data_IF_157810436090
#
_entry.id   IF_157810436090
#
_cell.length_a   1.000
_cell.length_b   1.000
_cell.length_c   1.000
_cell.angle_alpha   90.00
_cell.angle_beta   90.00
_cell.angle_gamma   90.00
#
_symmetry.space_group_name_H-M   'P 1'
#
loop_
_entity.id
_entity.type
_entity.pdbx_description
1 polymer ?
#
# COMPACT_ATOMS: atom_id res chain seq x y z
N UNK A 1 15.92 -0.62 -7.30
CA UNK A 1 14.75 -0.07 -6.61
C UNK A 1 14.50 -1.23 -6.07
N UNK A 2 14.34 -1.06 -4.44
CA UNK A 2 14.15 -2.31 -3.53
C UNK A 2 12.80 -2.43 -3.01
N UNK A 3 11.87 -2.53 -3.16
CA UNK A 3 10.31 -2.78 -2.64
C UNK A 3 10.20 -3.36 -1.17
N UNK A 4 9.73 -2.49 0.01
CA UNK A 4 10.22 -3.15 1.08
C UNK A 4 8.18 -2.33 1.44
N UNK A 5 8.42 -1.83 2.80
CA UNK A 5 6.66 -1.46 2.88
C UNK A 5 6.67 -0.79 4.17
N UNK A 6 5.83 0.24 4.64
CA UNK A 6 5.87 0.90 5.52
C UNK A 6 5.94 0.74 6.74
N UNK A 7 5.29 -1.12 6.91
CA UNK A 7 5.15 -1.42 8.35
C UNK A 7 7.06 -1.54 8.90
N UNK A 8 7.91 -1.20 8.10
CA UNK A 8 9.61 -0.84 8.34
C UNK A 8 9.81 -0.15 9.26
N UNK A 9 8.72 0.51 10.13
CA UNK A 9 9.06 1.71 10.90
C UNK A 9 8.66 1.15 12.54
N UNK A 10 9.38 1.40 13.51
CA UNK A 10 9.08 0.92 15.04
C UNK A 10 8.24 1.99 15.42
N UNK A 11 6.57 1.09 15.65
CA UNK A 11 5.83 1.68 15.75
C UNK A 11 5.09 1.59 17.34
N UNK A 12 5.87 2.28 18.72
CA UNK A 12 5.14 2.42 19.96
C UNK A 12 3.80 3.12 19.81
N UNK A 13 2.40 2.72 18.85
CA UNK A 13 1.01 2.73 19.38
C UNK A 13 1.21 4.16 18.61
N UNK A 14 2.41 4.99 18.22
CA UNK A 14 1.98 6.36 18.03
C UNK A 14 1.07 6.89 17.03
N UNK A 15 0.29 8.59 17.03
CA UNK A 15 -0.42 8.46 15.42
C UNK A 15 0.24 9.08 15.02
N UNK A 16 1.82 9.07 15.06
CA UNK A 16 2.66 10.05 14.41
C UNK A 16 2.57 9.86 13.29
N UNK A 17 3.43 10.44 12.22
CA UNK A 17 3.12 9.98 10.64
C UNK A 17 5.04 10.07 10.64
N UNK A 18 5.64 8.93 9.98
CA UNK A 18 6.29 8.15 9.88
C UNK A 18 7.31 8.95 8.41
N UNK A 19 8.71 9.52 8.44
CA UNK A 19 9.18 9.84 7.24
C UNK A 19 10.59 9.40 7.21
N UNK A 20 10.92 9.03 6.64
CA UNK A 20 12.56 7.93 5.95
C UNK A 20 13.56 8.15 6.79
N UNK A 21 13.46 8.68 8.07
CA UNK A 21 14.56 9.12 8.75
C UNK A 21 13.86 8.59 9.97
N UNK A 22 12.72 8.12 10.30
CA UNK A 22 12.37 7.96 11.64
C UNK A 22 13.05 6.42 11.59
N UNK A 23 13.26 5.60 12.76
CA UNK A 23 13.27 4.53 13.52
C UNK A 23 12.58 3.14 12.89
N UNK A 24 13.72 2.32 12.41
CA UNK A 24 13.27 0.84 11.11
C UNK A 24 13.08 0.03 12.64
N UNK A 25 12.11 -1.54 12.41
CA UNK A 25 11.89 -2.17 13.31
C UNK A 25 10.40 -2.89 13.20
N UNK A 26 9.78 -3.49 14.02
CA UNK A 26 8.71 -4.49 13.31
C UNK A 26 8.78 -5.12 14.62
N UNK A 27 7.14 -5.55 14.77
CA UNK A 27 7.19 -6.37 16.15
C UNK A 27 6.52 -7.16 15.86
N UNK A 28 6.28 -7.82 14.16
CA UNK A 28 6.43 -9.08 13.75
C UNK A 28 7.58 -9.26 12.65
N UNK A 29 7.19 -11.10 12.51
CA UNK A 29 8.90 -11.17 11.21
C UNK A 29 8.82 -10.75 10.08
N UNK A 30 7.13 -10.67 9.40
CA UNK A 30 7.00 -9.69 8.18
C UNK A 30 7.78 -8.11 8.25
N UNK A 31 7.33 -7.61 9.29
CA UNK A 31 7.94 -6.09 9.40
C UNK A 31 9.27 -6.19 9.69
N UNK A 32 10.25 -7.10 10.83
CA UNK A 32 10.89 -6.92 11.18
C UNK A 32 12.01 -7.65 9.46
N UNK A 33 11.35 -8.81 9.13
CA UNK A 33 12.13 -8.87 8.16
C UNK A 33 12.52 -8.19 6.58
N UNK A 34 12.00 -6.72 6.59
CA UNK A 34 11.49 -5.96 5.74
C UNK A 34 12.41 -4.94 6.33
N UNK A 35 12.30 -4.51 7.59
CA UNK A 35 13.66 -3.97 7.81
C UNK A 35 14.65 -4.29 8.16
N UNK A 36 14.85 -4.99 8.25
CA UNK A 36 16.35 -5.55 7.80
C UNK A 36 16.98 -5.81 6.35
N UNK A 37 15.86 -5.99 5.12
CA UNK A 37 15.57 -5.18 4.01
C UNK A 37 16.76 -3.72 3.67
N UNK A 38 15.89 -2.84 4.63
CA UNK A 38 16.20 -1.45 4.34
C UNK A 38 17.68 -1.69 5.09
N UNK A 39 17.95 -2.34 5.82
CA UNK A 39 19.52 -1.69 6.59
C UNK A 39 20.59 -2.92 5.76
N UNK A 40 20.30 -4.11 5.19
CA UNK A 40 20.97 -4.76 4.51
C UNK A 40 21.36 -3.48 2.82
N UNK A 41 19.77 -3.31 2.48
CA UNK A 41 20.30 -2.40 0.68
C UNK A 41 21.13 -0.72 1.53
N UNK A 42 21.25 -0.68 2.89
CA UNK A 42 22.02 0.93 3.50
C UNK A 42 23.52 0.19 3.58
N UNK A 43 23.83 -1.04 4.19
CA UNK A 43 24.95 -1.54 3.84
C UNK A 43 26.02 -1.80 2.90
N UNK A 44 25.08 -2.87 1.99
CA UNK A 44 25.13 -2.75 0.89
C UNK A 44 25.67 -1.57 -0.08
N UNK A 45 25.11 -0.26 -0.56
CA UNK A 45 25.43 0.73 -0.72
C UNK A 45 26.42 1.34 -0.21
N UNK A 46 27.14 1.66 1.18
CA UNK A 46 28.36 2.11 1.54
C UNK A 46 28.83 0.76 1.56
N UNK A 47 29.32 -0.37 1.30
CA UNK A 47 30.11 -1.02 0.85
C UNK A 47 30.88 -1.34 -0.44
N UNK A 48 29.82 -1.31 -1.42
CA UNK A 48 30.43 -1.63 -2.60
C UNK A 48 29.81 -0.66 -3.84
N UNK A 49 28.43 0.19 -3.79
CA UNK A 49 28.25 1.23 -4.53
C UNK A 49 28.83 2.38 -4.78
N UNK A 50 29.59 2.82 -3.78
CA UNK A 50 30.17 3.87 -4.05
C UNK A 50 30.75 4.00 -5.14
N UNK A 51 31.92 2.60 -5.33
CA UNK A 51 32.48 2.92 -6.42
C UNK A 51 32.10 2.11 -7.84
N UNK A 52 30.36 2.01 -7.70
CA UNK A 52 29.97 1.61 -9.04
C UNK A 52 29.47 2.75 -9.62
N UNK A 53 29.02 2.51 -10.84
CA UNK A 53 27.94 2.92 -11.41
C UNK A 53 26.86 2.84 -11.34
N UNK A 54 26.40 1.86 -10.37
CA UNK A 54 24.55 1.54 -9.73
C UNK A 54 24.21 2.44 -8.77
N UNK A 55 22.89 2.27 -8.87
CA UNK A 55 22.04 3.16 -7.84
C UNK A 55 21.33 2.53 -6.94
N UNK A 56 21.07 2.36 -5.70
CA UNK A 56 20.11 1.72 -5.24
C UNK A 56 18.94 2.55 -4.42
N UNK A 57 18.08 2.30 -4.29
CA UNK A 57 16.79 3.16 -3.76
C UNK A 57 15.94 2.29 -3.05
N UNK A 58 15.33 2.18 -1.81
CA UNK A 58 14.44 1.47 -1.15
C UNK A 58 13.14 2.49 -1.35
N UNK A 59 11.68 1.57 -1.47
CA UNK A 59 11.02 2.02 -1.59
C UNK A 59 9.55 1.70 -0.87
N UNK A 60 8.84 2.31 -0.16
CA UNK A 60 7.90 1.97 1.30
C UNK A 60 6.78 2.55 0.81
N UNK A 61 5.27 1.99 0.79
CA UNK A 61 4.11 2.54 0.38
C UNK A 61 3.32 1.57 1.53
N UNK A 62 2.13 2.51 1.81
CA UNK A 62 1.40 2.32 2.25
C UNK A 62 0.18 1.29 1.79
N UNK A 63 -0.92 0.99 2.36
CA UNK A 63 -1.96 -0.06 1.80
C UNK A 63 -2.37 -0.28 0.50
N UNK A 64 -1.46 -1.07 -0.07
CA UNK A 64 -2.63 -0.92 -1.71
C UNK A 64 -3.15 -1.91 -1.87
N UNK A 65 -3.97 -1.37 -2.82
CA UNK A 65 -5.51 -2.52 -3.34
C UNK A 65 -5.35 -2.27 -4.91
N UNK A 66 -5.62 -3.17 -5.28
CA UNK A 66 -6.00 -3.07 -6.78
C UNK A 66 -6.74 -4.16 -7.31
N UNK A 67 -7.16 -3.87 -8.72
CA UNK A 67 -7.47 -5.54 -9.63
C UNK A 67 -6.94 -6.88 -9.26
N UNK A 68 -7.00 -8.15 -9.32
CA UNK A 68 -6.42 -9.09 -9.49
C UNK A 68 -5.16 -9.95 -8.09
N UNK A 69 -5.65 -8.74 -6.78
CA UNK A 69 -5.04 -9.52 -5.66
C UNK A 69 -6.11 -10.17 -4.76
N UNK A 70 -5.17 -11.89 -5.09
CA UNK A 70 -6.10 -12.89 -4.29
C UNK A 70 -5.68 -12.84 -3.18
N UNK A 71 -4.68 -12.64 -2.62
CA UNK A 71 -4.06 -13.00 -1.62
C UNK A 71 -5.28 -13.29 -0.13
N UNK A 72 -4.51 -14.22 0.02
CA UNK A 72 -5.50 -14.57 1.35
C UNK A 72 -5.60 -13.61 2.95
N UNK A 73 -6.96 -13.60 3.27
CA UNK A 73 -6.60 -12.34 4.14
C UNK A 73 -6.27 -11.09 4.08
N UNK A 74 -6.23 -10.51 2.80
CA UNK A 74 -6.03 -9.71 2.35
C UNK A 74 -7.63 -8.75 2.23
N UNK A 75 -7.94 -7.27 3.10
CA UNK A 75 -8.70 -6.95 3.65
C UNK A 75 -10.16 -6.75 2.21
N UNK A 76 -9.49 -6.23 1.30
CA UNK A 76 -10.37 -6.01 0.00
C UNK A 76 -10.31 -7.01 -0.89
N UNK A 77 -9.83 -8.08 -0.76
CA UNK A 77 -10.54 -9.46 -1.28
C UNK A 77 -11.49 -9.75 -0.39
N UNK A 78 -11.36 -10.06 0.60
CA UNK A 78 -12.34 -10.43 1.60
C UNK A 78 -14.03 -9.62 1.45
N UNK A 79 -13.66 -7.88 1.24
CA UNK A 79 -14.84 -7.59 1.11
C UNK A 79 -15.28 -7.63 -0.40
N UNK A 80 -14.47 -7.77 -1.17
CA UNK A 80 -14.89 -8.06 -2.80
C UNK A 80 -15.55 -9.68 -2.60
N UNK A 81 -14.85 -10.29 -2.06
CA UNK A 81 -15.63 -11.72 -2.10
C UNK A 81 -16.46 -12.27 -1.49
N UNK A 82 -16.88 -11.05 -0.11
CA UNK A 82 -18.19 -11.34 0.37
C UNK A 82 -19.35 -10.54 -0.36
N UNK A 83 -18.73 -9.53 -0.85
CA UNK A 83 -20.44 -8.79 -1.30
C UNK A 83 -20.32 -9.11 -2.61
N UNK A 84 -19.55 -9.68 -3.17
CA UNK A 84 -19.91 -10.00 -4.57
C UNK A 84 -20.89 -11.82 -4.89
N UNK A 85 -20.74 -12.33 -3.53
CA UNK A 85 -21.36 -13.82 -2.89
C UNK A 85 -22.60 -13.88 -2.23
N UNK A 86 -23.04 -12.11 -1.46
CA UNK A 86 -23.81 -11.60 -0.72
C UNK A 86 -23.90 -12.41 1.10
N UNK A 87 -22.28 -12.72 1.14
CA UNK A 87 -22.05 -13.49 2.53
C UNK A 87 -21.54 -12.11 3.18
N UNK A 88 -22.08 -12.66 4.84
CA UNK A 88 -21.19 -11.63 5.55
C UNK A 88 -19.54 -11.38 5.92
N UNK A 89 -19.42 -10.40 5.88
CA UNK A 89 -18.00 -10.14 6.13
C UNK A 89 -17.71 -9.41 7.32
N UNK A 90 -16.59 -10.17 7.68
CA UNK A 90 -16.36 -10.21 9.51
C UNK A 90 -15.02 -9.14 9.02
N UNK A 91 -15.25 -7.81 10.50
CA UNK A 91 -13.96 -7.17 10.62
C UNK A 91 -13.61 -7.96 11.84
N UNK A 92 -12.46 -7.99 11.82
CA UNK A 92 -11.67 -7.77 13.08
C UNK A 92 -11.00 -6.34 13.68
N UNK A 93 -10.78 -5.28 13.16
CA UNK A 93 -9.88 -3.90 13.49
C UNK A 93 -10.91 -2.98 12.79
N UNK A 94 -12.13 -2.69 12.87
CA UNK A 94 -12.97 -2.20 11.99
C UNK A 94 -12.44 -0.38 12.17
N UNK A 95 -11.80 0.28 13.36
CA UNK A 95 -11.13 1.32 13.97
C UNK A 95 -10.09 1.68 13.41
N UNK A 96 -9.16 0.36 12.91
CA UNK A 96 -7.56 0.84 12.75
C UNK A 96 -7.82 1.60 11.40
N UNK A 97 -6.57 2.50 11.73
CA UNK A 97 -6.57 3.62 10.06
C UNK A 97 -5.22 2.76 9.73
N UNK A 98 -5.58 3.67 8.00
CA UNK A 98 -4.08 2.72 6.98
C UNK A 98 -4.17 3.93 6.46
N UNK A 99 -3.12 3.83 5.57
CA UNK A 99 -2.83 4.90 4.23
C UNK A 99 -3.08 4.21 2.98
N UNK A 100 -4.39 4.13 2.87
CA UNK A 100 -4.99 3.44 1.50
C UNK A 100 -4.73 3.90 0.37
N UNK A 101 -4.10 3.07 -0.68
CA UNK A 101 -3.94 3.96 -2.19
C UNK A 101 -4.57 2.59 -3.08
N UNK A 102 -4.46 2.83 -3.86
CA UNK A 102 -4.97 2.23 -5.36
C UNK A 102 -3.06 1.65 -5.95
N UNK A 103 -2.61 0.55 -6.13
CA UNK A 103 -1.96 0.20 -6.58
C UNK A 103 -0.78 0.72 -7.51
N UNK A 104 -1.36 1.15 -8.38
CA UNK A 104 -0.83 2.40 -9.72
C UNK A 104 -0.08 3.36 -9.44
N UNK A 105 -0.76 4.16 -7.77
CA UNK A 105 -0.05 5.17 -7.37
C UNK A 105 1.70 4.84 -7.04
N UNK A 106 1.87 4.33 -6.22
CA UNK A 106 3.25 3.55 -5.92
C UNK A 106 3.60 3.52 -7.25
N UNK A 107 3.25 2.70 -7.73
CA UNK A 107 3.99 1.68 -9.04
C UNK A 107 4.53 3.26 -10.07
N UNK A 108 3.55 4.27 -10.11
CA UNK A 108 4.02 5.28 -10.93
C UNK A 108 5.17 5.89 -10.78
N UNK A 109 5.59 5.92 -8.94
CA UNK A 109 6.25 6.66 -8.01
C UNK A 109 7.69 5.58 -8.24
N UNK A 110 7.27 4.41 -8.28
CA UNK A 110 8.79 3.82 -8.38
C UNK A 110 9.67 3.96 -9.88
N UNK A 111 8.26 3.49 -10.47
CA UNK A 111 8.71 3.59 -12.26
C UNK A 111 9.59 5.35 -12.52
N UNK A 112 9.26 6.21 -11.63
CA UNK A 112 9.83 7.44 -11.97
C UNK A 112 11.31 7.76 -10.98
N UNK A 113 10.81 7.03 -9.55
CA UNK A 113 12.22 6.57 -8.93
C UNK A 113 13.44 5.59 -9.91
N UNK A 114 13.09 4.81 -10.73
CA UNK A 114 14.06 3.94 -11.18
C UNK A 114 14.45 4.75 -12.44
N UNK A 115 13.66 5.66 -13.09
CA UNK A 115 13.98 6.37 -14.07
C UNK A 115 15.29 7.60 -13.70
N UNK A 116 14.97 8.30 -12.69
CA UNK A 116 15.80 8.80 -11.52
C UNK A 116 17.21 8.53 -11.12
N UNK A 117 17.21 7.29 -10.77
CA UNK A 117 18.73 6.48 -10.58
C UNK A 117 18.92 5.79 -11.80
N UNK A 118 18.65 5.93 -13.17
CA UNK A 118 19.51 5.83 -14.47
C UNK A 118 20.38 7.08 -14.92
N UNK A 119 19.87 8.23 -14.14
CA UNK A 119 20.44 9.42 -15.24
C UNK A 119 21.81 9.62 -14.14
N UNK A 120 22.45 10.30 -14.49
CA UNK A 120 24.17 10.65 -14.34
C UNK A 120 23.77 11.04 -12.94
N UNK A 121 23.06 12.29 -12.29
CA UNK A 121 22.48 12.30 -10.71
C UNK A 121 22.06 11.11 -9.94
N UNK A 122 21.82 10.09 -10.47
CA UNK A 122 21.10 9.20 -9.94
C UNK A 122 21.47 8.34 -8.32
N UNK A 123 22.85 9.24 -8.11
CA UNK A 123 23.23 8.63 -6.82
C UNK A 123 22.51 9.95 -6.04
N UNK A 124 21.99 11.02 -6.26
CA UNK A 124 20.98 11.72 -5.48
C UNK A 124 19.84 11.03 -4.66
N UNK A 125 19.52 10.12 -5.59
CA UNK A 125 17.98 9.48 -5.07
C UNK A 125 18.59 8.37 -4.71
N UNK A 126 19.44 7.78 -4.37
CA UNK A 126 20.07 6.25 -4.20
C UNK A 126 19.62 6.67 -2.59
N UNK A 127 18.46 6.63 -2.34
CA UNK A 127 18.17 6.83 -0.64
C UNK A 127 16.82 6.04 -0.45
N UNK A 128 16.24 5.93 0.75
CA UNK A 128 15.04 5.23 1.01
C UNK A 128 13.52 6.68 0.41
N UNK A 129 12.42 5.93 0.47
CA UNK A 129 11.46 7.09 -0.09
C UNK A 129 10.18 6.29 0.30
N UNK A 130 9.51 7.35 0.49
CA UNK A 130 7.97 7.03 1.26
C UNK A 130 7.37 6.95 0.20
N UNK A 131 5.84 6.60 -0.28
CA UNK A 131 5.43 6.57 -1.75
C UNK A 131 3.89 6.45 -0.65
N UNK A 132 2.93 7.29 -0.18
CA UNK A 132 2.17 7.38 0.64
C UNK A 132 0.75 8.21 -0.28
N UNK A 133 -0.73 7.63 0.09
CA UNK A 133 -0.98 8.69 0.05
C UNK A 133 -1.36 9.91 0.03
N UNK A 134 -2.55 10.84 -0.15
CA UNK A 134 -2.92 12.47 0.39
C UNK A 134 -3.49 11.98 1.98
N UNK A 135 -2.74 13.09 3.03
CA UNK A 135 -3.08 12.96 4.14
C UNK A 135 -4.39 12.53 4.41
N UNK A 136 -5.36 13.15 3.92
CA UNK A 136 -7.26 12.87 3.97
C UNK A 136 -7.46 11.31 3.53
N UNK A 137 -6.41 11.10 3.02
CA UNK A 137 -6.77 9.21 2.39
C UNK A 137 -6.65 8.35 3.26
N UNK A 138 -5.60 8.81 4.88
CA UNK A 138 -5.83 7.91 5.82
C UNK A 138 -7.39 7.77 6.74
N UNK A 139 -7.72 6.59 6.22
CA UNK A 139 -8.76 6.31 7.12
C UNK A 139 -9.36 4.76 7.27
N UNK A 140 -9.89 4.92 8.65
CA UNK A 140 -10.73 3.77 9.11
C UNK A 140 -11.05 2.54 7.95
N UNK A 141 -10.91 1.62 8.61
CA UNK A 141 -11.27 0.25 7.64
C UNK A 141 -12.68 0.08 7.57
N UNK A 142 -13.43 0.38 8.95
CA UNK A 142 -14.76 0.52 8.46
C UNK A 142 -15.46 1.19 7.43
N UNK A 143 -15.11 2.97 7.22
CA UNK A 143 -15.17 3.53 6.13
C UNK A 143 -14.34 3.28 4.70
N UNK A 144 -13.32 2.51 4.36
CA UNK A 144 -13.44 1.66 3.03
C UNK A 144 -14.20 1.02 2.58
N UNK A 145 -14.43 -0.11 3.67
CA UNK A 145 -15.58 -1.30 3.68
C UNK A 145 -16.92 -0.50 3.27
N UNK A 146 -17.46 0.53 4.13
CA UNK A 146 -18.77 1.36 3.53
C UNK A 146 -18.60 2.10 2.23
N UNK A 147 -17.45 2.27 1.67
CA UNK A 147 -17.14 3.03 -0.17
C UNK A 147 -17.59 1.53 -0.95
N UNK A 148 -16.99 0.11 -0.76
CA UNK A 148 -16.77 -0.75 -1.50
C UNK A 148 -18.66 -1.30 -1.22
N UNK A 149 -19.23 -1.07 -0.40
CA UNK A 149 -20.13 -1.60 -0.18
C UNK A 149 -21.20 -0.97 -0.99
N UNK A 150 -20.87 0.32 -0.87
CA UNK A 150 -21.80 1.32 -1.10
C UNK A 150 -21.46 1.25 -3.03
N UNK A 151 -20.46 0.79 -3.67
CA UNK A 151 -19.89 1.24 -5.33
C UNK A 151 -20.22 -0.22 -5.63
N UNK A 152 -20.49 -1.39 -4.66
CA UNK A 152 -21.03 -2.83 -5.15
C UNK A 152 -22.45 -2.75 -4.93
N UNK A 153 -22.66 -2.09 -4.81
CA UNK A 153 -24.28 -2.22 -4.32
C UNK A 153 -24.88 -3.55 -3.32
N UNK A 154 -23.84 -3.91 -2.34
CA UNK A 154 -24.09 -4.78 -1.73
C UNK A 154 -24.98 -4.80 -0.65
N UNK A 155 -25.97 -5.83 -0.24
CA UNK A 155 -26.84 -5.98 0.61
C UNK A 155 -26.44 -6.61 1.60
N UNK A 156 -24.85 -6.92 1.70
CA UNK A 156 -24.45 -8.15 2.74
C UNK A 156 -24.50 -7.54 4.10
N UNK A 157 -24.59 -8.15 5.11
CA UNK A 157 -24.32 -7.88 6.44
C UNK A 157 -22.60 -7.52 6.83
N UNK A 158 -22.45 -6.60 7.31
CA UNK A 158 -21.03 -6.27 8.31
C UNK A 158 -20.77 -7.00 9.63
N UNK A 159 -20.34 -7.51 10.26
CA UNK A 159 -20.26 -8.12 11.39
C UNK A 159 -18.84 -7.80 12.35
N UNK A 160 -18.88 -7.39 13.35
CA UNK A 160 -17.43 -7.36 14.44
C UNK A 160 -17.04 -7.53 14.73
N UNK A 161 -16.31 -8.75 14.34
CA UNK A 161 -15.75 -9.88 15.59
C UNK A 161 -14.67 -9.20 16.65
N UNK A 162 -15.08 -9.07 17.74
CA UNK A 162 -13.87 -8.59 18.82
C UNK A 162 -13.59 -9.66 19.65
N UNK A 163 -13.46 -11.23 18.67
CA UNK A 163 -13.05 -12.01 19.41
C UNK A 163 -11.40 -12.11 19.37
N UNK A 164 -9.96 -12.56 19.26
CA UNK A 164 -9.09 -12.53 18.80
C UNK A 164 -8.89 -13.39 18.47
N UNK A 165 -8.79 -14.20 17.17
CA UNK A 165 -8.19 -15.57 16.41
C UNK A 165 -7.22 -16.20 17.27
N UNK A 166 -7.12 -17.36 17.62
CA UNK A 166 -7.10 -18.27 18.07
C UNK A 166 -6.13 -18.94 17.00
N UNK A 167 -5.10 -18.42 17.01
CA UNK A 167 -4.06 -19.29 15.33
C UNK A 167 -3.75 -20.75 16.12
N UNK A 168 -4.14 -21.85 15.80
CA UNK A 168 -3.21 -23.31 16.09
C UNK A 168 -3.04 -23.65 17.95
N UNK A 169 -4.17 -23.15 18.37
CA UNK A 169 -4.43 -23.67 20.21
C UNK A 169 -3.36 -22.90 20.78
N UNK A 170 -2.27 -22.00 20.17
CA UNK A 170 -1.50 -21.15 21.08
C UNK A 170 -1.98 -19.73 20.90
N UNK A 171 -2.14 -19.17 21.97
CA UNK A 171 -2.14 -17.39 21.74
C UNK A 171 -0.96 -17.06 21.30
N UNK A 172 -1.42 -17.17 19.94
CA UNK A 172 -0.40 -15.95 19.20
C UNK A 172 -0.83 -14.88 19.00
N UNK A 173 -0.25 -13.44 19.76
CA UNK A 173 -0.64 -12.31 19.78
C UNK A 173 -0.06 -12.08 18.42
N UNK A 174 -1.29 -11.70 17.38
CA UNK A 174 -0.85 -11.04 15.96
C UNK A 174 -0.61 -9.62 16.27
N UNK A 175 0.50 -8.68 16.36
CA UNK A 175 0.51 -7.64 16.76
C UNK A 175 -0.05 -6.70 15.20
N UNK A 176 -0.91 -6.04 15.75
CA UNK A 176 -1.62 -5.03 14.41
C UNK A 176 -2.00 -4.22 14.37
N UNK A 177 -0.68 -3.32 14.37
CA UNK A 177 -0.95 -1.69 14.62
C UNK A 177 -2.35 -1.46 14.44
N UNK A 178 -2.54 -0.41 15.42
CA UNK A 178 -4.04 0.81 15.08
C UNK A 178 -4.06 1.70 14.34
N UNK A 179 -2.57 2.48 14.19
CA UNK A 179 -2.48 3.50 13.17
C UNK A 179 -1.11 3.28 12.54
N UNK A 180 -1.24 3.39 11.13
CA UNK A 180 0.05 3.43 10.41
C UNK A 180 -0.18 4.77 9.36
N UNK A 181 0.81 5.62 10.17
CA UNK A 181 0.92 6.65 9.14
C UNK A 181 1.51 6.54 8.44
N UNK A 182 2.23 7.05 6.88
CA UNK A 182 3.31 7.66 6.47
C UNK A 182 3.52 9.20 6.08
N UNK A 183 4.74 9.80 5.67
CA UNK A 183 4.99 10.77 5.26
C UNK A 183 5.66 11.08 4.35
N UNK A 184 5.10 11.39 2.80
CA UNK A 184 5.33 11.57 1.72
C UNK A 184 6.22 13.11 1.22
N UNK A 185 6.42 13.23 1.99
CA UNK A 185 6.92 15.35 1.52
C UNK A 185 8.19 15.38 1.03
N UNK A 186 8.90 14.32 1.38
CA UNK A 186 10.12 14.19 0.57
C UNK A 186 10.30 13.79 -1.09
N UNK A 187 9.07 12.69 -1.33
CA UNK A 187 8.78 12.24 -2.41
C UNK A 187 8.20 13.19 -2.94
N UNK A 188 7.19 14.00 -2.69
CA UNK A 188 6.96 15.01 -2.82
C UNK A 188 7.90 16.44 -3.66
N UNK A 189 8.71 16.50 -2.70
CA UNK A 189 9.64 17.72 -2.79
C UNK A 189 10.80 17.85 -3.90
N UNK A 190 11.80 16.17 -4.23
CA UNK A 190 12.15 16.13 -4.56
C UNK A 190 12.14 14.93 -5.82
N UNK A 191 11.25 13.99 -5.88
CA UNK A 191 10.74 13.45 -6.94
C UNK A 191 9.72 13.90 -8.07
N UNK A 192 8.98 15.59 -7.02
CA UNK A 192 7.70 15.74 -7.64
C UNK A 192 6.53 14.78 -7.86
N UNK A 193 6.67 13.75 -7.38
CA UNK A 193 5.62 12.91 -7.19
C UNK A 193 4.49 13.05 -6.29
N UNK A 194 3.31 13.02 -6.48
CA UNK A 194 2.52 12.98 -6.27
C UNK A 194 1.41 12.01 -6.34
N UNK A 195 0.13 11.63 -5.31
CA UNK A 195 -0.85 10.94 -5.79
C UNK A 195 -1.73 11.49 -6.59
N UNK A 196 -2.42 10.60 -7.04
CA UNK A 196 -3.40 11.64 -8.00
C UNK A 196 -5.10 11.04 -7.62
N UNK A 197 -5.27 9.73 -7.47
CA UNK A 197 -6.07 9.52 -7.23
C UNK A 197 -6.58 9.60 -6.12
N UNK A 198 -8.00 10.29 -6.09
CA UNK A 198 -9.32 9.89 -5.01
C UNK A 198 -9.14 8.69 -4.37
N UNK A 199 -10.04 8.26 -2.91
CA UNK A 199 -10.14 6.91 -2.61
C UNK A 199 -11.08 6.26 -3.43
N UNK A 200 -12.11 7.16 -3.63
CA UNK A 200 -13.07 7.21 -4.32
C UNK A 200 -13.10 6.19 -5.31
N UNK A 201 -12.45 7.06 -6.15
CA UNK A 201 -11.77 6.16 -7.47
C UNK A 201 -10.99 5.72 -7.46
N UNK A 202 -10.39 5.08 -6.47
CA UNK A 202 -9.34 4.16 -6.30
C UNK A 202 -10.39 2.79 -6.19
N UNK A 203 -11.25 2.85 -5.23
CA UNK A 203 -12.38 2.11 -5.07
C UNK A 203 -13.25 1.92 -6.19
N UNK A 204 -13.61 2.74 -6.82
CA UNK A 204 -14.45 2.52 -8.17
C UNK A 204 -13.66 1.32 -9.13
N UNK A 205 -12.11 1.97 -9.51
CA UNK A 205 -11.46 1.49 -10.58
C UNK A 205 -11.33 -0.45 -10.02
N UNK A 206 -11.03 -0.41 -8.73
CA UNK A 206 -11.01 -1.84 -8.09
C UNK A 206 -12.21 -2.66 -8.40
N UNK A 207 -13.17 -1.93 -7.71
CA UNK A 207 -14.62 -2.48 -8.30
C UNK A 207 -15.05 -2.99 -9.67
N UNK A 208 -14.33 -1.86 -10.34
CA UNK A 208 -14.77 -2.17 -12.21
C UNK A 208 -13.83 -3.31 -12.42
N UNK A 209 -12.53 -3.48 -12.27
CA UNK A 209 -11.73 -4.30 -12.72
C UNK A 209 -12.46 -6.22 -11.97
N UNK A 210 -12.86 -6.08 -10.55
CA UNK A 210 -13.15 -7.33 -10.67
C UNK A 210 -15.41 -7.59 -10.64
N UNK A 211 -15.57 -6.61 -11.11
CA UNK A 211 -16.71 -6.58 -12.17
C UNK A 211 -16.48 -6.91 -13.09
N UNK A 212 -15.75 -6.40 -14.44
CA UNK A 212 -15.27 -7.26 -15.48
C UNK A 212 -15.04 -8.99 -15.14
N UNK A 213 -14.19 -9.26 -14.16
CA UNK A 213 -13.49 -10.39 -13.95
C UNK A 213 -14.51 -11.37 -13.99
N UNK A 214 -15.70 -10.89 -12.95
CA UNK A 214 -16.50 -11.97 -12.92
C UNK A 214 -17.61 -12.19 -14.41
N UNK A 215 -17.88 -10.98 -15.17
CA UNK A 215 -18.29 -10.85 -16.55
C UNK A 215 -17.50 -11.42 -17.74
N UNK A 216 -16.57 -12.27 -17.02
CA UNK A 216 -15.30 -12.96 -18.16
C UNK A 216 -14.66 -11.73 -19.11
N UNK A 217 -14.77 -10.74 -19.32
CA UNK A 217 -14.44 -9.54 -20.29
C UNK A 217 -12.93 -9.75 -20.20
N UNK A 218 -12.24 -9.40 -21.07
CA UNK A 218 -10.74 -8.98 -21.30
C UNK A 218 -9.96 -7.85 -20.09
N UNK A 219 -9.63 -8.73 -19.08
CA UNK A 219 -9.03 -8.11 -18.25
C UNK A 219 -7.48 -6.85 -18.75
N UNK A 220 -6.79 -7.53 -19.26
CA UNK A 220 -5.59 -7.10 -20.02
C UNK A 220 -6.02 -5.54 -20.39
N UNK A 221 -6.93 -5.65 -21.20
CA UNK A 221 -7.57 -4.25 -22.49
C UNK A 221 -8.08 -3.10 -20.95
N UNK A 222 -8.85 -3.59 -20.14
CA UNK A 222 -9.38 -2.65 -19.42
C UNK A 222 -8.02 -2.28 -18.49
N UNK A 223 -7.16 -3.27 -17.81
CA UNK A 223 -5.97 -2.67 -17.03
C UNK A 223 -5.14 -1.83 -17.67
N UNK A 224 -5.39 -1.99 -19.21
CA UNK A 224 -4.26 -0.96 -20.08
C UNK A 224 -5.17 0.67 -20.07
N UNK A 225 -6.68 0.47 -20.51
CA UNK A 225 -7.29 1.72 -20.27
C UNK A 225 -7.36 2.35 -18.87
N UNK A 226 -7.29 1.29 -17.68
CA UNK A 226 -7.09 1.72 -16.50
C UNK A 226 -5.57 3.07 -16.40
N UNK A 227 -4.89 2.51 -16.63
CA UNK A 227 -3.36 2.66 -16.73
C UNK A 227 -3.30 4.00 -17.82
N UNK A 228 -3.89 3.90 -18.84
CA UNK A 228 -4.06 5.39 -19.70
C UNK A 228 -4.91 6.58 -19.01
N UNK A 229 -6.14 6.19 -18.72
CA UNK A 229 -6.68 7.19 -17.72
C UNK A 229 -5.93 7.34 -16.46
N UNK A 230 -5.27 6.94 -15.71
CA UNK A 230 -4.40 7.55 -14.86
C UNK A 230 -3.51 8.16 -15.35
N UNK A 231 -2.58 7.88 -16.37
CA UNK A 231 -1.36 8.96 -17.12
C UNK A 231 -2.34 10.38 -17.59
N UNK A 232 -3.60 9.99 -18.07
CA UNK A 232 -4.24 11.23 -18.61
C UNK A 232 -4.37 12.54 -17.37
N UNK A 233 -5.02 11.97 -15.95
CA UNK A 233 -4.45 12.79 -14.79
C UNK A 233 -3.62 13.15 -14.62
N UNK A 234 -2.03 13.01 -14.89
CA UNK A 234 -0.70 13.03 -14.44
C UNK A 234 0.17 14.62 -15.55
N UNK A 235 -0.79 14.43 -16.58
CA UNK A 235 -1.08 15.78 -17.51
C UNK A 235 -1.81 16.82 -17.81
N UNK A 236 -2.48 16.68 -16.83
CA UNK A 236 -3.30 17.70 -16.30
C UNK A 236 -2.94 18.75 -15.32
#
# INVERSE_FOLDING_TARGET
VLITTDKVYQNYKSRKFFDENSPLGGDDIYSGSKACCELLAHSYKKSFIKKSKCNIATVRAGNCFGGGDWTPERIVKDILESFYNDKVLTLRSPEATRPWQHVIEPLSGYLLLAEKLCTKNGNDFSEPWNFGPSLKQNMKVKHLVNLFKKKIESKSKILINKKKKKFYNKKINIFESQHLNINSKKTYKKLRWKPLLSIEDSVQMTVDWYRAFKLKKNLFELTKDQINTYLNFKFK
#
